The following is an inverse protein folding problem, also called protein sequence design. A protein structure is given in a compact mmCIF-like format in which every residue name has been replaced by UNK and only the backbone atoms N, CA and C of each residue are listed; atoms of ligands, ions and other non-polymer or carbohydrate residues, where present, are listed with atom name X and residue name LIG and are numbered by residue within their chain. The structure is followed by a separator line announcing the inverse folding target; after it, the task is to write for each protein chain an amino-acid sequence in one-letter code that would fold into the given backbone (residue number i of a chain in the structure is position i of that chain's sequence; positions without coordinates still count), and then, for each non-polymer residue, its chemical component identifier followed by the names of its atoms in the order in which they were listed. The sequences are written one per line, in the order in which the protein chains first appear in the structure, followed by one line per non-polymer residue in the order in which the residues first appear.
data_IF_908709276237
#
_entry.id   IF_908709276237
#
_cell.length_a   1.000
_cell.length_b   1.000
_cell.length_c   1.000
_cell.angle_alpha   90.00
_cell.angle_beta   90.00
_cell.angle_gamma   90.00
#
_symmetry.space_group_name_H-M   'P 1'
#
loop_
_entity.id
_entity.type
_entity.pdbx_description
1 polymer ?
#
# COMPACT_ATOMS: atom_id res chain seq x y z
N UNK A 1 2.35 26.96 1.45
CA UNK A 1 0.87 26.78 0.64
C UNK A 1 0.49 25.52 0.67
N UNK A 2 -1.20 25.72 0.75
CA UNK A 2 -1.66 24.30 0.75
C UNK A 2 -1.64 23.91 -0.54
N UNK A 3 -1.50 22.37 -0.70
CA UNK A 3 -1.92 21.43 -2.04
C UNK A 3 -3.39 21.89 -2.00
N UNK A 4 -4.00 21.71 -3.33
CA UNK A 4 -5.16 21.50 -3.23
C UNK A 4 -4.79 19.95 -4.08
N UNK A 5 -6.19 18.88 -3.42
CA UNK A 5 -6.25 17.44 -3.81
C UNK A 5 -6.90 17.97 -5.20
N UNK A 6 -6.85 17.07 -6.13
CA UNK A 6 -7.49 16.97 -7.46
C UNK A 6 -9.28 16.28 -7.23
N UNK A 7 -9.97 16.40 -8.03
CA UNK A 7 -11.39 16.53 -7.89
C UNK A 7 -11.62 14.53 -7.20
N UNK A 8 -10.52 14.08 -7.72
CA UNK A 8 -10.39 12.75 -7.05
C UNK A 8 -10.53 12.31 -6.18
N UNK A 9 -9.44 13.78 -5.24
CA UNK A 9 -8.79 13.75 -4.26
C UNK A 9 -7.60 13.21 -4.01
N UNK A 10 -7.03 12.88 -4.81
CA UNK A 10 -5.41 12.55 -5.44
C UNK A 10 -4.73 13.61 -5.03
N UNK A 11 -3.41 13.54 -4.42
CA UNK A 11 -2.42 14.76 -4.41
C UNK A 11 -2.03 15.28 -5.87
N UNK A 12 -2.00 16.28 -6.51
CA UNK A 12 -1.48 16.47 -7.74
C UNK A 12 0.10 16.68 -8.38
N UNK A 13 0.50 16.56 -9.16
CA UNK A 13 1.67 16.91 -9.59
C UNK A 13 2.09 18.03 -8.67
N UNK A 14 3.86 18.76 -8.64
CA UNK A 14 4.16 18.96 -7.71
C UNK A 14 3.81 19.37 -6.39
N UNK A 15 2.30 19.00 -5.75
CA UNK A 15 2.08 19.02 -4.52
C UNK A 15 3.03 18.68 -3.68
N UNK A 16 3.20 19.29 -2.39
CA UNK A 16 3.61 18.85 -1.46
C UNK A 16 2.65 17.56 -0.39
N UNK A 17 2.79 17.13 0.18
CA UNK A 17 2.86 15.98 0.84
C UNK A 17 3.81 16.12 2.66
N UNK A 18 2.80 16.28 3.92
CA UNK A 18 3.34 16.17 5.01
C UNK A 18 2.92 15.00 5.65
N UNK A 19 3.99 13.99 6.06
CA UNK A 19 4.11 13.12 6.85
C UNK A 19 4.60 12.94 8.15
N UNK A 20 3.82 12.38 9.23
CA UNK A 20 4.35 12.01 10.39
C UNK A 20 5.25 11.13 10.97
N UNK A 21 5.73 10.54 10.93
CA UNK A 21 6.69 9.46 11.08
C UNK A 21 6.23 9.16 12.87
N UNK A 22 5.82 7.76 13.04
CA UNK A 22 5.37 7.29 13.73
C UNK A 22 6.16 7.34 15.24
N UNK A 23 5.63 8.14 15.96
CA UNK A 23 6.45 8.69 17.31
C UNK A 23 7.19 9.72 17.40
N UNK A 24 6.91 10.40 16.05
CA UNK A 24 7.67 11.53 15.86
C UNK A 24 6.36 13.34 16.26
N UNK A 25 6.92 14.31 16.73
CA UNK A 25 5.94 15.21 16.66
C UNK A 25 6.52 16.42 15.33
N UNK A 26 7.15 16.19 14.88
CA UNK A 26 7.40 16.69 13.29
C UNK A 26 7.61 16.49 12.80
N UNK A 27 6.53 17.14 10.89
CA UNK A 27 6.08 16.25 10.04
C UNK A 27 7.49 16.72 8.76
N UNK A 28 7.87 15.52 7.98
CA UNK A 28 8.36 15.35 6.76
C UNK A 28 7.47 16.02 5.54
N UNK A 29 8.43 16.68 4.86
CA UNK A 29 7.68 16.81 3.39
C UNK A 29 7.96 16.34 2.59
N UNK A 30 7.19 16.12 1.57
CA UNK A 30 7.77 15.25 0.27
C UNK A 30 7.09 16.78 -1.15
N UNK A 31 7.59 16.19 -2.32
CA UNK A 31 7.30 16.99 -3.39
C UNK A 31 6.65 15.95 -4.20
N UNK A 32 5.58 15.80 -4.95
CA UNK A 32 4.70 14.41 -5.42
C UNK A 32 5.56 14.86 -6.83
N UNK A 33 6.04 13.94 -7.33
CA UNK A 33 6.29 14.17 -9.06
C UNK A 33 5.50 13.43 -9.62
N UNK A 34 4.27 12.70 -9.46
CA UNK A 34 4.05 11.81 -10.18
C UNK A 34 2.81 11.08 -9.62
N UNK A 35 1.75 10.99 -9.88
CA UNK A 35 0.39 9.41 -9.00
C UNK A 35 0.66 8.38 -9.99
N UNK A 36 0.45 7.55 -9.25
CA UNK A 36 0.30 6.29 -9.90
C UNK A 36 -1.36 5.28 -9.99
N UNK A 37 -2.34 6.15 -10.17
CA UNK A 37 -3.64 6.30 -9.61
C UNK A 37 -4.30 5.61 -11.44
N UNK A 38 -5.12 4.53 -10.57
CA UNK A 38 -5.93 4.14 -9.72
C UNK A 38 -4.84 3.10 -9.27
N UNK A 39 -4.78 2.04 -8.20
CA UNK A 39 -3.70 1.35 -7.16
C UNK A 39 -5.01 0.51 -7.11
N UNK A 40 -4.35 -0.79 -7.34
CA UNK A 40 -5.40 -1.93 -6.74
C UNK A 40 -5.66 -1.51 -5.05
N UNK A 41 -4.52 -1.41 -4.19
CA UNK A 41 -5.06 -1.23 -2.38
C UNK A 41 -4.72 -0.16 -1.57
N UNK A 42 -4.97 1.41 -2.68
CA UNK A 42 -4.60 2.71 -2.17
C UNK A 42 -4.15 3.45 -3.09
N UNK A 43 -2.91 4.62 -2.80
CA UNK A 43 -2.02 5.66 -3.60
C UNK A 43 -0.99 5.69 -4.00
N UNK A 44 -0.58 5.09 -5.25
CA UNK A 44 0.85 5.64 -5.32
C UNK A 44 2.02 7.08 -5.89
N UNK A 45 2.44 7.53 -5.28
CA UNK A 45 3.25 8.56 -5.88
C UNK A 45 4.57 8.40 -6.11
N UNK A 46 5.18 8.59 -6.83
CA UNK A 46 7.02 8.95 -7.19
C UNK A 46 6.65 10.23 -6.63
N UNK A 47 7.58 10.83 -5.17
CA UNK A 47 7.92 11.40 -4.74
C UNK A 47 9.46 12.05 -4.77
N UNK A 48 9.82 13.46 -4.44
CA UNK A 48 10.71 13.68 -4.18
C UNK A 48 11.04 13.98 -2.83
N UNK A 49 12.59 13.95 -2.27
CA UNK A 49 12.30 14.03 -0.76
C UNK A 49 14.11 15.34 -0.74
N UNK A 50 14.15 16.08 0.20
CA UNK A 50 15.18 17.00 -0.06
C UNK A 50 16.26 16.77 1.17
N UNK A 51 16.07 15.94 2.31
CA UNK A 51 16.66 15.61 3.06
C UNK A 51 17.91 14.18 2.58
N UNK A 52 19.06 14.19 2.69
CA UNK A 52 20.42 13.25 2.67
C UNK A 52 20.18 12.37 2.82
N UNK A 53 19.24 11.47 3.77
CA UNK A 53 19.78 9.84 4.44
C UNK A 53 18.54 9.06 3.35
N UNK A 54 17.70 9.56 2.43
CA UNK A 54 17.19 9.04 1.42
C UNK A 54 17.67 9.41 -0.13
N UNK A 55 17.49 7.89 -0.87
CA UNK A 55 17.45 8.62 -2.29
C UNK A 55 16.81 9.59 -3.06
N UNK A 56 17.07 10.83 -3.71
CA UNK A 56 16.45 11.30 -3.99
C UNK A 56 15.20 11.27 -4.26
N UNK A 57 14.36 10.14 -5.32
CA UNK A 57 13.24 9.96 -5.37
C UNK A 57 13.14 8.30 -4.47
N UNK A 58 12.12 8.33 -4.09
CA UNK A 58 10.93 8.11 -3.70
C UNK A 58 9.70 7.20 -3.73
N UNK A 59 8.90 5.95 -3.54
CA UNK A 59 8.01 5.55 -4.17
C UNK A 59 6.95 5.58 -2.42
N UNK A 60 5.66 6.82 -2.20
CA UNK A 60 5.11 6.76 -1.21
C UNK A 60 3.50 6.19 -1.26
N UNK A 61 3.28 5.12 -0.89
CA UNK A 61 2.48 4.42 -0.84
C UNK A 61 1.52 4.33 0.54
N UNK A 62 -0.09 5.62 -0.08
CA UNK A 62 -0.90 5.65 1.15
C UNK A 62 -2.23 5.29 0.90
N UNK A 63 -2.19 4.51 2.27
CA UNK A 63 -3.48 3.23 2.18
C UNK A 63 -4.98 4.34 2.81
N UNK A 64 -5.58 4.98 1.68
CA UNK A 64 -6.96 5.76 1.88
C UNK A 64 -8.02 4.87 1.50
N UNK A 65 -8.91 4.60 2.51
CA UNK A 65 -10.04 3.84 1.91
C UNK A 65 -10.41 4.30 1.39
N UNK A 66 -10.98 5.90 0.90
CA UNK A 66 -11.54 6.24 -0.30
C UNK A 66 -11.08 5.52 -1.68
N UNK A 67 -9.83 5.13 -1.13
CA UNK A 67 -9.04 4.51 -3.29
C UNK A 67 -8.95 3.27 -2.93
N UNK A 68 -9.67 2.63 -2.74
CA UNK A 68 -9.80 0.85 -2.60
C UNK A 68 -10.46 0.90 -3.64
N UNK A 69 -9.77 -0.44 -4.65
CA UNK A 69 -10.47 -0.98 -5.66
C UNK A 69 -11.82 -1.62 -5.50
N UNK A 70 -11.85 -2.08 -4.36
CA UNK A 70 -12.86 -2.70 -3.91
C UNK A 70 -14.35 -1.98 -4.00
N UNK A 71 -13.73 -0.25 -4.06
CA UNK A 71 -15.20 0.41 -4.12
C UNK A 71 -15.89 0.20 -5.34
N UNK A 72 -15.41 -0.13 -6.18
CA UNK A 72 -15.68 -0.42 -7.74
C UNK A 72 -17.45 -1.46 -7.48
N UNK A 73 -17.24 -2.24 -6.45
CA UNK A 73 -18.46 -3.13 -6.27
C UNK A 73 -19.47 -2.53 -5.94
N UNK A 74 -19.15 -1.17 -5.25
CA UNK A 74 -20.19 -0.21 -4.52
C UNK A 74 -20.06 1.00 -4.91
N UNK A 75 -20.28 1.76 -6.40
CA UNK A 75 -20.30 3.15 -7.17
C UNK A 75 -20.58 4.25 -6.18
N UNK A 76 -21.79 4.14 -5.46
CA UNK A 76 -22.65 5.05 -5.21
C UNK A 76 -22.62 5.69 -3.98
N UNK A 77 -22.01 5.11 -2.92
CA UNK A 77 -21.65 5.57 -1.78
C UNK A 77 -20.33 6.35 -1.70
N UNK A 78 -20.40 7.96 -1.54
CA UNK A 78 -19.28 8.64 -1.35
C UNK A 78 -18.72 8.92 -0.32
N UNK A 79 -17.58 8.29 -0.13
CA UNK A 79 -17.08 8.66 1.21
C UNK A 79 -17.02 9.90 2.14
N UNK A 80 -18.29 10.25 2.89
CA UNK A 80 -18.26 11.84 3.62
C UNK A 80 -17.59 11.34 4.74
N UNK A 81 -17.42 12.64 5.56
CA UNK A 81 -16.66 13.03 6.92
C UNK A 81 -17.41 12.19 7.99
N UNK A 82 -18.72 12.30 7.42
CA UNK A 82 -20.15 11.81 8.46
C UNK A 82 -19.87 10.66 8.64
N UNK A 83 -19.93 9.65 7.83
CA UNK A 83 -19.84 8.65 7.43
C UNK A 83 -18.49 7.88 7.87
N UNK A 84 -17.38 8.68 7.97
CA UNK A 84 -15.41 8.06 8.31
C UNK A 84 -16.16 8.46 9.76
N UNK A 85 -16.96 9.13 10.39
CA UNK A 85 -16.81 9.48 11.76
C UNK A 85 -17.64 8.52 12.34
N UNK A 86 -18.77 8.08 11.56
CA UNK A 86 -19.74 7.30 11.87
C UNK A 86 -19.33 5.95 12.49
N UNK A 87 -18.36 5.08 11.17
CA UNK A 87 -17.50 4.23 12.04
C UNK A 87 -16.42 3.94 12.33
N UNK A 88 -15.44 5.38 12.69
CA UNK A 88 -14.93 5.35 13.99
C UNK A 88 -15.44 5.35 15.24
N UNK A 89 -16.76 6.36 15.57
CA UNK A 89 -17.58 6.36 16.47
C UNK A 89 -18.02 4.70 17.02
N UNK A 90 -18.48 4.03 16.37
CA UNK A 90 -18.89 2.20 16.12
C UNK A 90 -17.34 1.78 16.58
N UNK A 91 -16.64 1.65 16.13
CA UNK A 91 -14.84 1.21 16.59
C UNK A 91 -14.53 1.20 17.81
N UNK A 92 -14.86 3.32 18.49
CA UNK A 92 -14.03 3.19 19.53
C UNK A 92 -15.14 2.41 20.35
N UNK A 93 -17.16 2.77 20.04
CA UNK A 93 -18.02 1.51 21.14
C UNK A 93 -17.68 0.10 21.22
N UNK A 94 -16.74 -0.86 20.91
CA UNK A 94 -16.55 -2.24 20.00
C UNK A 94 -17.85 -2.93 19.61
N UNK A 95 -18.18 -1.76 18.54
CA UNK A 95 -19.48 -2.29 17.60
C UNK A 95 -19.01 -2.65 16.31
N UNK A 96 -17.81 -2.91 16.14
CA UNK A 96 -16.97 -3.11 15.34
C UNK A 96 -15.84 -4.03 15.74
N UNK A 97 -15.86 -5.21 15.20
CA UNK A 97 -14.81 -6.37 15.93
C UNK A 97 -13.30 -6.41 15.20
N UNK A 98 -12.22 -6.54 15.65
CA UNK A 98 -10.72 -6.91 14.73
C UNK A 98 -10.90 -7.56 13.80
N UNK A 99 -12.11 -8.62 13.69
CA UNK A 99 -11.63 -9.67 12.52
C UNK A 99 -12.86 -9.50 11.79
N UNK A 100 -13.71 -7.62 11.68
CA UNK A 100 -15.18 -7.47 10.77
C UNK A 100 -14.78 -7.84 9.55
N UNK A 101 -15.64 -8.72 8.78
CA UNK A 101 -15.78 -8.99 7.34
C UNK A 101 -17.48 -9.35 6.86
N UNK A 102 -17.54 -8.38 6.19
CA UNK A 102 -18.66 -7.96 5.85
C UNK A 102 -19.56 -9.30 5.16
N UNK A 103 -18.81 -10.11 4.65
CA UNK A 103 -19.07 -11.84 4.26
C UNK A 103 -19.27 -12.52 5.19
N UNK A 104 -18.99 -12.08 6.45
CA UNK A 104 -19.50 -12.89 8.00
C UNK A 104 -20.63 -12.65 8.26
N UNK A 105 -21.06 -11.44 7.92
CA UNK A 105 -22.70 -11.74 8.26
C UNK A 105 -23.20 -12.28 7.63
N UNK A 106 -24.92 -12.96 8.51
CA UNK A 106 -25.83 -13.73 7.67
C UNK A 106 -26.33 -13.17 6.57
N UNK A 107 -26.91 -14.03 5.66
CA UNK A 107 -27.61 -13.08 4.59
C UNK A 107 -28.61 -12.42 5.17
N UNK A 108 -29.34 -12.89 5.97
CA UNK A 108 -30.46 -12.10 6.78
C UNK A 108 -30.58 -10.80 7.31
N UNK A 109 -28.90 -10.54 7.58
CA UNK A 109 -28.73 -9.24 7.85
C UNK A 109 -29.04 -7.88 6.79
N UNK A 110 -29.94 -6.67 7.24
CA UNK A 110 -29.93 -5.59 6.42
C UNK A 110 -28.83 -5.15 6.73
N UNK A 111 -28.00 -4.87 5.80
CA UNK A 111 -26.63 -4.02 5.75
C UNK A 111 -26.62 -2.70 5.73
N UNK A 112 -26.53 -1.76 6.67
CA UNK A 112 -26.89 -0.08 6.77
C UNK A 112 -25.57 -0.21 6.02
N UNK A 113 -25.19 1.50 5.28
CA UNK A 113 -24.00 1.47 4.34
C UNK A 113 -22.95 1.83 5.01
N UNK A 114 -23.16 2.06 6.63
CA UNK A 114 -21.62 2.00 7.12
C UNK A 114 -21.02 0.85 7.29
N UNK A 115 -21.77 -0.76 7.47
CA UNK A 115 -21.03 -1.83 7.62
C UNK A 115 -20.12 -2.02 6.25
N UNK A 116 -19.90 -1.38 5.01
CA UNK A 116 -19.42 -1.34 3.91
C UNK A 116 -18.21 -0.39 4.28
N UNK A 117 -18.71 0.46 5.15
CA UNK A 117 -17.40 1.73 4.92
C UNK A 117 -16.76 0.90 6.10
N UNK A 118 -16.80 0.29 6.96
CA UNK A 118 -16.42 -0.67 8.26
C UNK A 118 -15.33 -1.72 7.30
N UNK A 119 -15.97 -2.30 6.63
CA UNK A 119 -15.11 -3.20 5.75
C UNK A 119 -14.19 -2.76 5.02
N UNK A 120 -14.32 -1.80 4.56
CA UNK A 120 -13.14 -0.81 3.61
C UNK A 120 -12.32 -0.72 4.25
N UNK A 121 -12.47 0.39 5.54
CA UNK A 121 -11.60 0.78 6.48
C UNK A 121 -10.64 -0.45 7.52
N UNK A 122 -11.11 -1.53 7.41
CA UNK A 122 -10.62 -3.03 7.63
C UNK A 122 -9.91 -2.98 6.77
N UNK A 123 -10.02 -3.64 5.64
CA UNK A 123 -9.12 -3.86 4.88
C UNK A 123 -8.29 -3.08 4.23
N UNK A 124 -8.05 -1.53 4.97
CA UNK A 124 -7.21 -0.66 4.52
C UNK A 124 -6.80 -0.84 5.54
N UNK A 125 -6.88 -1.08 6.75
CA UNK A 125 -5.69 -1.17 7.85
C UNK A 125 -5.29 -3.34 8.27
N UNK A 126 -5.82 -3.48 7.40
CA UNK A 126 -4.97 -5.14 7.29
C UNK A 126 -4.53 -5.42 6.35
N UNK A 127 -4.59 -5.10 4.87
CA UNK A 127 -3.47 -4.65 3.94
C UNK A 127 -2.30 -3.75 4.54
N UNK A 128 -2.50 -2.63 5.07
CA UNK A 128 -1.62 -1.89 5.71
C UNK A 128 -0.63 -2.57 6.74
N UNK A 129 -1.18 -3.60 7.90
CA UNK A 129 -0.21 -4.10 9.02
C UNK A 129 0.31 -5.16 8.24
N UNK A 130 -0.34 -6.13 7.60
CA UNK A 130 -0.39 -7.21 7.07
C UNK A 130 0.89 -6.84 5.63
N UNK A 131 0.68 -5.65 5.02
CA UNK A 131 1.63 -5.33 4.27
C UNK A 131 3.29 -4.88 4.67
N UNK A 132 2.91 -3.29 5.36
CA UNK A 132 3.81 -3.31 6.51
C UNK A 132 5.43 -4.23 6.82
N UNK A 133 4.01 -5.09 7.08
CA UNK A 133 5.44 -6.29 8.15
C UNK A 133 5.74 -7.20 7.57
N UNK A 134 5.28 -7.64 6.33
CA UNK A 134 5.85 -8.63 5.53
C UNK A 134 6.86 -7.97 3.98
N UNK A 135 6.09 -6.64 3.90
CA UNK A 135 7.49 -6.28 2.91
C UNK A 135 8.36 -5.50 3.94
N UNK A 136 8.62 -5.82 5.05
CA UNK A 136 9.81 -4.97 6.26
C UNK A 136 10.74 -6.17 5.66
N UNK A 137 10.35 -7.17 6.62
CA UNK A 137 10.22 -8.63 6.65
C UNK A 137 11.33 -9.18 5.49
N UNK A 138 10.41 -8.98 3.91
CA UNK A 138 10.90 -9.70 2.97
C UNK A 138 12.43 -8.43 2.60
N UNK A 139 12.58 -7.29 2.88
CA UNK A 139 13.10 -6.49 2.65
C UNK A 139 14.80 -6.59 3.16
N UNK A 140 14.69 -7.58 4.21
CA UNK A 140 16.20 -8.10 4.98
C UNK A 140 16.44 -8.98 4.65
N UNK A 141 15.18 -10.07 3.47
CA UNK A 141 16.24 -10.99 3.10
C UNK A 141 16.44 -10.90 1.95
N UNK A 142 17.13 -9.76 1.14
CA UNK A 142 18.35 -8.99 0.00
C UNK A 142 17.68 -8.17 -1.04
N UNK A 143 18.63 -7.98 -1.69
CA UNK A 143 18.21 -6.77 -3.06
C UNK A 143 17.05 -7.09 -4.27
N UNK A 144 16.73 -8.65 -3.83
CA UNK A 144 15.64 -9.14 -5.06
C UNK A 144 13.56 -8.34 -4.73
N UNK A 145 13.97 -7.92 -3.06
CA UNK A 145 12.95 -6.71 -2.38
C UNK A 145 12.85 -5.29 -3.05
N UNK A 146 12.07 -5.06 -2.76
CA UNK A 146 11.42 -3.45 -2.66
C UNK A 146 11.86 -2.99 -1.15
N UNK A 147 12.90 -2.51 -1.13
CA UNK A 147 13.31 -1.93 -0.07
C UNK A 147 12.26 -1.13 0.84
N UNK A 148 11.32 -1.35 1.88
CA UNK A 148 10.67 -0.55 2.68
C UNK A 148 12.27 0.59 3.83
N UNK A 149 11.57 1.45 3.32
CA UNK A 149 12.31 2.46 4.14
C UNK A 149 11.97 3.16 5.28
N UNK A 150 10.78 3.22 5.07
CA UNK A 150 9.75 4.08 6.51
C UNK A 150 8.28 3.82 6.30
N UNK A 151 7.82 3.49 7.68
CA UNK A 151 6.00 3.78 8.00
C UNK A 151 6.27 5.19 8.74
N UNK A 152 4.84 5.93 8.21
CA UNK A 152 4.28 7.02 8.32
C UNK A 152 2.98 6.80 8.65
N UNK A 153 2.51 8.48 9.20
CA UNK A 153 1.29 8.90 9.27
C UNK A 153 0.74 10.15 8.44
N UNK A 154 0.11 10.08 7.30
CA UNK A 154 -0.31 11.54 6.75
C UNK A 154 -0.63 12.48 8.03
N UNK A 155 -0.24 13.64 7.89
CA UNK A 155 0.24 14.54 8.93
C UNK A 155 -1.76 15.69 8.24
N UNK A 156 -2.34 15.13 9.30
CA UNK A 156 -3.70 15.97 9.58
C UNK A 156 -3.62 16.98 8.75
N UNK A 157 -3.85 17.27 7.17
CA UNK A 157 -4.46 18.78 6.61
C UNK A 157 -5.23 19.48 7.31
N UNK A 158 -5.08 20.79 7.75
CA UNK A 158 -6.34 21.31 8.12
C UNK A 158 -7.98 21.30 7.14
N UNK A 159 -7.44 21.48 6.10
CA UNK A 159 -8.40 21.53 4.81
C UNK A 159 -9.16 20.56 5.25
N UNK A 160 -8.74 19.56 5.45
CA UNK A 160 -9.42 18.13 5.27
C UNK A 160 -9.60 17.25 6.66
N UNK A 161 -10.94 17.41 7.07
CA UNK A 161 -11.16 16.81 8.38
C UNK A 161 -11.48 16.06 7.75
N UNK A 162 -10.79 14.90 8.83
CA UNK A 162 -11.26 13.20 8.44
C UNK A 162 -11.25 12.64 9.90
N UNK A 163 -11.87 11.94 10.31
CA UNK A 163 -11.85 10.97 11.26
C UNK A 163 -10.87 9.95 11.43
N UNK A 164 -10.79 9.72 10.16
CA UNK A 164 -8.97 8.67 9.89
C UNK A 164 -7.95 8.86 9.77
N UNK A 165 -6.65 8.21 10.42
CA UNK A 165 -5.61 9.28 9.77
C UNK A 165 -4.84 8.13 8.89
N UNK A 166 -4.80 8.05 7.26
CA UNK A 166 -4.13 6.96 6.15
C UNK A 166 -3.05 6.75 6.78
N UNK A 167 -2.40 5.66 6.69
CA UNK A 167 -1.15 5.59 6.96
C UNK A 167 -0.38 5.28 5.28
N UNK A 168 1.16 5.64 5.36
CA UNK A 168 1.79 5.66 4.49
C UNK A 168 3.11 4.55 4.43
N UNK A 169 3.45 4.18 3.16
CA UNK A 169 4.80 3.49 3.20
C UNK A 169 5.63 4.32 2.39
N UNK A 170 6.81 4.44 2.69
CA UNK A 170 8.14 4.54 2.00
C UNK A 170 8.91 3.59 1.35
N UNK A 171 9.05 3.12 0.09
CA UNK A 171 9.55 2.22 -0.75
C UNK A 171 10.36 2.80 -1.64
N UNK A 172 11.74 1.95 -2.04
CA UNK A 172 12.35 2.24 -2.72
C UNK A 172 11.92 3.05 -4.54
N UNK A 173 12.14 3.28 -5.15
CA UNK A 173 12.09 3.59 -5.79
C UNK A 173 13.28 3.17 -7.32
N UNK A 174 12.36 2.23 -7.86
CA UNK A 174 13.47 1.16 -8.88
C UNK A 174 13.13 2.05 -10.32
N UNK A 175 13.71 2.69 -10.41
CA UNK A 175 13.77 3.17 -12.12
C UNK A 175 13.96 1.60 -13.10
N UNK A 176 12.99 1.15 -13.29
CA UNK A 176 13.16 -0.27 -14.12
C UNK A 176 11.29 0.31 -14.94
N UNK A 177 10.82 -1.42 -15.38
CA UNK A 177 10.08 -1.64 -16.44
C UNK A 177 9.65 -2.58 -15.97
N UNK A 178 8.13 -2.84 -15.67
CA UNK A 178 7.48 -4.80 -15.44
C UNK A 178 7.92 -5.56 -16.07
N UNK A 179 7.72 -6.75 -15.63
CA UNK A 179 8.60 -8.12 -16.21
C UNK A 179 6.95 -8.32 -17.86
N UNK A 180 5.87 -7.55 -17.53
CA UNK A 180 5.35 -7.49 -18.29
C UNK A 180 5.45 -7.06 -19.44
N UNK A 181 6.15 -5.55 -19.23
CA UNK A 181 6.40 -4.79 -20.27
C UNK A 181 7.75 -4.69 -20.85
N UNK A 182 9.15 -5.34 -19.97
CA UNK A 182 9.83 -5.82 -20.80
C UNK A 182 9.84 -6.59 -22.09
N UNK A 183 11.01 -6.09 -23.12
CA UNK A 183 11.32 -6.57 -23.99
C UNK A 183 11.91 -8.59 -23.28
N UNK A 184 11.24 -9.35 -23.81
CA UNK A 184 11.75 -10.60 -23.67
C UNK A 184 13.25 -11.07 -23.55
N UNK A 185 13.79 -10.85 -24.84
CA UNK A 185 15.23 -10.87 -25.02
C UNK A 185 16.34 -10.10 -24.44
N UNK A 186 16.15 -9.48 -23.76
CA UNK A 186 16.76 -8.42 -22.92
C UNK A 186 16.97 -9.81 -21.60
N UNK A 187 16.09 -10.44 -21.32
CA UNK A 187 15.67 -10.89 -20.01
C UNK A 187 16.32 -12.07 -19.55
N UNK A 188 18.23 -12.28 -19.18
CA UNK A 188 18.81 -13.04 -19.18
C UNK A 188 18.37 -14.15 -17.93
N UNK A 189 18.39 -15.42 -18.08
CA UNK A 189 18.17 -16.64 -17.09
C UNK A 189 18.41 -16.70 -15.77
N UNK A 190 19.90 -16.05 -15.68
CA UNK A 190 20.22 -15.67 -14.55
C UNK A 190 19.47 -15.09 -13.39
N UNK A 191 18.76 -13.96 -14.18
CA UNK A 191 17.60 -12.81 -13.43
C UNK A 191 16.84 -14.24 -12.75
N UNK A 192 15.53 -15.03 -13.59
CA UNK A 192 14.73 -15.86 -13.06
C UNK A 192 15.65 -16.51 -11.70
N UNK A 193 16.81 -17.26 -12.15
CA UNK A 193 17.52 -17.94 -10.92
C UNK A 193 17.54 -17.37 -9.64
N UNK A 194 17.36 -15.71 -9.75
CA UNK A 194 17.66 -14.89 -8.17
C UNK A 194 16.19 -14.00 -7.99
N UNK A 195 15.30 -14.04 -9.06
CA UNK A 195 13.82 -14.41 -8.55
C UNK A 195 13.50 -15.09 -7.80
N UNK A 196 13.77 -16.55 -8.41
CA UNK A 196 13.32 -18.27 -7.61
C UNK A 196 14.01 -18.28 -6.40
N UNK A 197 14.80 -18.15 -5.96
CA UNK A 197 15.89 -17.77 -4.78
C UNK A 197 15.57 -17.07 -3.72
N UNK A 198 14.49 -15.81 -3.78
CA UNK A 198 13.81 -15.25 -3.46
C UNK A 198 12.64 -15.40 -3.30
N UNK A 199 11.78 -15.84 -4.20
CA UNK A 199 10.53 -16.34 -4.12
C UNK A 199 10.52 -17.58 -2.99
N UNK A 200 11.45 -18.75 -3.39
CA UNK A 200 11.31 -19.85 -2.16
C UNK A 200 11.92 -19.22 -1.32
N UNK A 201 12.05 -18.30 -0.20
CA UNK A 201 12.26 -17.64 0.78
C UNK A 201 11.17 -16.68 1.22
N UNK A 202 10.04 -17.02 0.93
CA UNK A 202 8.86 -16.45 1.42
C UNK A 202 8.31 -17.59 2.20
N UNK A 203 8.61 -18.82 1.84
CA UNK A 203 8.13 -19.52 2.77
C UNK A 203 8.73 -20.20 4.19
N UNK A 204 10.61 -19.74 4.18
CA UNK A 204 11.17 -19.63 4.95
C UNK A 204 10.98 -18.81 6.05
N UNK A 205 10.46 -17.51 5.61
CA UNK A 205 9.65 -16.28 6.07
C UNK A 205 8.22 -16.41 6.87
N UNK A 206 7.92 -17.50 6.61
CA UNK A 206 6.31 -17.61 6.73
C UNK A 206 5.45 -16.42 6.03
N UNK A 207 6.06 -16.29 5.18
CA UNK A 207 5.33 -14.93 3.95
C UNK A 207 4.46 -15.72 2.40
N UNK A 208 3.54 -15.38 2.58
CA UNK A 208 2.76 -15.57 1.49
C UNK A 208 2.14 -14.35 0.54
N UNK A 209 2.27 -14.37 -0.79
CA UNK A 209 2.65 -12.78 -1.06
C UNK A 209 1.35 -12.65 -1.97
N UNK A 210 0.57 -13.79 -2.40
CA UNK A 210 -0.54 -14.12 -2.61
C UNK A 210 -1.04 -13.63 -4.51
N UNK A 211 -0.12 -12.44 -4.73
CA UNK A 211 -0.09 -11.68 -6.24
C UNK A 211 1.06 -11.96 -6.90
N UNK A 212 1.90 -12.83 -6.96
CA UNK A 212 3.36 -12.79 -7.98
C UNK A 212 2.50 -12.99 -9.38
N UNK A 213 3.08 -11.90 -10.19
CA UNK A 213 2.35 -12.04 -11.61
C UNK A 213 3.42 -10.84 -12.41
N UNK A 214 3.32 -11.09 -13.59
CA UNK A 214 4.69 -10.15 -14.52
C UNK A 214 4.40 -8.62 -14.29
N UNK A 215 3.43 -7.67 -13.99
CA UNK A 215 3.29 -6.95 -13.32
C UNK A 215 3.81 -6.24 -12.36
N UNK A 216 3.84 -7.11 -11.25
CA UNK A 216 4.26 -7.31 -9.68
C UNK A 216 6.13 -7.87 -9.87
N UNK A 217 6.35 -7.30 -10.75
CA UNK A 217 8.18 -7.84 -10.90
C UNK A 217 8.67 -6.72 -11.94
N UNK A 218 9.79 -6.16 -11.38
CA UNK A 218 10.23 -4.99 -12.07
C UNK A 218 11.85 -5.32 -12.07
N UNK A 219 12.00 -5.11 -13.57
CA UNK A 219 13.58 -5.40 -14.27
C UNK A 219 14.32 -3.64 -14.01
N UNK A 220 15.29 -4.03 -13.41
CA UNK A 220 16.36 -2.60 -13.35
C UNK A 220 17.85 -2.79 -13.85
N UNK A 221 18.56 -2.10 -14.61
CA UNK A 221 17.34 -0.77 -15.46
C UNK A 221 17.16 -1.40 -17.07
N UNK A 222 16.05 -0.67 -17.79
CA UNK A 222 15.56 -1.61 -18.32
C UNK A 222 15.22 -2.20 -19.65
N UNK A 223 16.75 -1.63 -20.06
CA UNK A 223 17.65 -1.91 -21.50
C UNK A 223 18.28 -3.12 -21.30
N UNK A 224 18.69 -2.65 -19.83
CA UNK A 224 19.99 -3.91 -19.87
C UNK A 224 19.81 -4.42 -18.06
N UNK A 225 18.41 -5.37 -18.01
CA UNK A 225 18.47 -5.52 -16.43
C UNK A 225 19.44 -6.51 -15.99
N UNK A 226 19.55 -5.83 -14.95
CA UNK A 226 20.55 -6.33 -13.63
C UNK A 226 20.28 -7.09 -12.52
N UNK A 227 18.99 -6.69 -12.16
CA UNK A 227 17.97 -7.03 -10.56
C UNK A 227 16.78 -7.30 -11.52
N UNK A 228 15.90 -8.21 -10.83
CA UNK A 228 14.40 -8.67 -10.66
C UNK A 228 14.14 -7.84 -9.34
N UNK A 229 13.38 -7.49 -8.89
CA UNK A 229 13.01 -6.53 -7.93
C UNK A 229 10.87 -7.49 -8.08
N UNK A 230 10.55 -8.33 -6.77
CA UNK A 230 9.12 -8.45 -6.10
C UNK A 230 8.49 -6.97 -5.58
N UNK A 231 7.25 -6.20 -6.23
CA UNK A 231 6.73 -5.32 -5.84
C UNK A 231 5.33 -5.55 -5.53
N UNK A 232 4.64 -4.85 -4.79
CA UNK A 232 3.72 -4.73 -4.49
C UNK A 232 3.32 -6.31 -3.49
N UNK A 233 3.16 -5.87 -2.16
CA UNK A 233 2.89 -6.84 -1.40
C UNK A 233 1.23 -6.39 -0.27
N UNK A 234 0.92 -5.92 -1.39
CA UNK A 234 -0.62 -5.04 -0.59
C UNK A 234 -1.75 -6.48 -0.69
N UNK A 235 -1.19 -7.65 -1.37
CA UNK A 235 -2.07 -8.81 -1.39
C UNK A 235 -1.44 -9.46 -0.08
N UNK A 236 -0.47 -9.49 0.58
CA UNK A 236 0.90 -10.29 1.24
C UNK A 236 0.16 -10.77 2.13
N UNK A 237 0.31 -12.04 3.09
CA UNK A 237 -0.01 -12.46 4.12
C UNK A 237 1.15 -13.15 5.09
N UNK A 238 1.22 -13.10 6.53
CA UNK A 238 2.05 -13.61 7.42
C UNK A 238 1.59 -15.68 7.99
N UNK A 239 1.83 -16.20 7.60
CA UNK A 239 1.61 -17.57 7.88
C UNK A 239 2.27 -17.40 9.55
N UNK A 240 0.77 -17.83 9.95
CA UNK A 240 0.43 -17.85 11.56
C UNK A 240 0.76 -19.50 11.89
N UNK A 241 1.85 -18.83 13.20
CA UNK A 241 2.31 -20.54 13.90
C UNK A 241 1.21 -21.85 13.51
N UNK A 242 1.46 -22.92 12.61
CA UNK A 242 0.33 -23.86 12.91
C UNK A 242 -0.59 -23.96 11.42
N UNK A 243 -0.74 -23.15 10.61
CA UNK A 243 -1.53 -23.26 9.68
C UNK A 243 -0.89 -23.77 8.53
N UNK A 244 -1.31 -24.01 7.41
CA UNK A 244 -0.88 -24.55 6.09
C UNK A 244 -0.60 -23.48 4.96
N UNK A 245 -0.64 -23.49 3.91
CA UNK A 245 -0.78 -22.96 2.63
C UNK A 245 -2.08 -22.58 2.04
N UNK A 246 -3.11 -23.42 3.25
CA UNK A 246 -4.35 -22.98 2.29
C UNK A 246 -4.88 -22.04 3.57
N UNK A 247 -4.57 -21.93 4.42
CA UNK A 247 -5.50 -21.50 5.93
C UNK A 247 -4.76 -19.97 5.76
#
# INVERSE_FOLDING_TARGET
MASAQAEDGSFPTDSTLSLLLDGEKTSTTFRVIRSFTPFTKGQVYLVEYSHSEFPAKLILKVYDPRFLDDRRLKPHESWTLAMESLVVQKWEQGQISDDFNICDLDDDVELEPWHWEAALLFVGENVQNGGCGIQEVASDAGPVYSQVLWVWKIAAHPAQSRATQPRAILIEYIPGVTLHDVDSTVVRPKLYRSLMGAVTRFDSLGVNHYDINANNIMLAPPKAPKRMVVIDFGFAGVRREGMTDEE
#
